data_IF_389054772989
#
_entry.id   IF_389054772989
#
_cell.length_a   1.000
_cell.length_b   1.000
_cell.length_c   1.000
_cell.angle_alpha   90.00
_cell.angle_beta   90.00
_cell.angle_gamma   90.00
#
_symmetry.space_group_name_H-M   'P 1'
#
loop_
_entity.id
_entity.type
_entity.pdbx_description
1 polymer ?
#
# COMPACT_ATOMS: atom_id res chain seq x y z
N UNK A 1 -3.61 1.38 9.88
CA UNK A 1 -4.62 2.00 9.43
C UNK A 1 -5.15 2.43 10.11
N UNK A 2 -5.34 4.08 10.60
CA UNK A 2 -5.62 4.54 11.89
C UNK A 2 -7.25 5.68 11.63
N UNK A 3 -8.02 5.58 12.59
CA UNK A 3 -9.10 6.51 12.28
C UNK A 3 -9.14 7.99 11.56
N UNK A 4 -7.77 8.36 11.57
CA UNK A 4 -7.42 9.78 11.03
C UNK A 4 -6.97 9.72 9.71
N UNK A 5 -7.12 8.74 9.06
CA UNK A 5 -7.29 8.10 7.69
C UNK A 5 -5.47 8.68 7.44
N UNK A 6 -4.64 7.64 8.56
CA UNK A 6 -3.65 7.71 7.99
C UNK A 6 -2.89 6.39 8.31
N UNK A 7 -1.37 6.02 7.71
CA UNK A 7 -0.57 4.67 7.64
C UNK A 7 0.37 5.16 9.11
N UNK A 8 -0.27 3.93 9.96
CA UNK A 8 0.94 4.45 11.08
C UNK A 8 1.87 3.18 11.13
N UNK A 9 3.18 2.67 11.37
CA UNK A 9 4.15 4.08 10.87
C UNK A 9 4.21 4.42 9.53
N UNK A 10 3.77 5.86 8.66
CA UNK A 10 3.75 6.18 7.39
C UNK A 10 5.01 5.46 6.66
N UNK A 11 6.47 5.47 6.96
CA UNK A 11 7.17 5.11 6.43
C UNK A 11 7.76 3.63 7.67
N UNK A 12 7.73 2.68 6.38
CA UNK A 12 8.89 1.34 7.53
C UNK A 12 10.33 1.13 6.29
N UNK A 13 10.71 0.30 7.02
CA UNK A 13 12.50 0.03 6.94
C UNK A 13 12.60 -1.23 6.51
N UNK A 14 12.72 -2.50 5.57
CA UNK A 14 12.68 -3.60 5.77
C UNK A 14 13.91 -3.94 4.77
N UNK A 15 13.98 -5.47 5.13
CA UNK A 15 15.55 -5.81 3.67
C UNK A 15 14.32 -7.01 2.43
N UNK A 16 14.96 -7.38 1.71
CA UNK A 16 14.58 -7.81 0.79
C UNK A 16 14.00 -8.73 0.91
N UNK A 17 12.98 -9.39 0.21
CA UNK A 17 12.46 -10.22 0.92
C UNK A 17 11.82 -10.49 1.97
N UNK A 18 11.23 -9.64 3.02
CA UNK A 18 10.49 -9.00 3.61
C UNK A 18 9.12 -8.72 3.61
N UNK A 19 8.05 -9.27 4.28
CA UNK A 19 6.60 -9.10 4.10
C UNK A 19 6.30 -7.65 4.57
N UNK A 20 5.51 -6.68 4.30
CA UNK A 20 4.76 -5.43 5.27
C UNK A 20 3.26 -6.30 4.82
N UNK A 21 2.75 -5.92 6.59
CA UNK A 21 1.05 -5.99 6.39
C UNK A 21 0.44 -5.01 6.78
N UNK A 22 -0.41 -4.45 6.07
CA UNK A 22 -1.14 -3.45 6.92
C UNK A 22 -2.57 -4.09 7.00
N UNK A 23 -2.72 -3.49 8.13
CA UNK A 23 -4.59 -3.68 9.22
C UNK A 23 -5.19 -2.86 9.09
N UNK A 24 -6.08 -2.84 8.98
CA UNK A 24 -7.41 -1.82 9.11
C UNK A 24 -7.86 -1.68 10.21
N UNK A 25 -7.00 -0.99 10.81
CA UNK A 25 -7.87 -0.95 12.34
C UNK A 25 -8.66 0.88 12.47
N UNK A 26 -9.58 1.15 11.70
CA UNK A 26 -9.93 2.29 11.09
C UNK A 26 -11.90 1.68 11.57
N UNK A 27 -12.52 2.66 11.28
CA UNK A 27 -13.89 2.32 11.58
C UNK A 27 -14.79 2.39 9.65
N UNK A 28 -13.64 2.57 8.40
CA UNK A 28 -13.79 2.79 7.30
C UNK A 28 -13.25 1.77 6.34
N UNK A 29 -13.79 1.18 5.69
CA UNK A 29 -12.79 0.86 4.03
C UNK A 29 -11.79 2.43 4.10
N UNK A 30 -10.37 1.24 3.83
CA UNK A 30 -9.15 1.67 2.91
C UNK A 30 -8.57 0.90 1.90
N UNK A 31 -8.01 2.01 0.84
CA UNK A 31 -6.75 0.83 -0.07
C UNK A 31 -5.40 0.85 0.63
N UNK A 32 -4.80 0.23 0.01
CA UNK A 32 -3.39 0.23 0.06
C UNK A 32 -3.13 0.01 -1.68
N UNK A 33 -2.69 1.11 -2.52
CA UNK A 33 -2.53 1.58 -3.92
C UNK A 33 -0.69 1.70 -4.11
N UNK A 34 -0.05 1.15 -4.77
CA UNK A 34 1.32 1.86 -4.99
C UNK A 34 1.13 2.61 -5.74
N UNK A 35 1.61 3.72 -6.06
CA UNK A 35 2.08 4.17 -6.97
C UNK A 35 2.79 3.78 -8.16
N UNK A 36 2.63 3.60 -9.36
CA UNK A 36 3.23 3.01 -9.98
C UNK A 36 4.15 3.56 -10.96
N UNK A 37 4.29 5.01 -10.76
CA UNK A 37 5.44 5.65 -11.21
C UNK A 37 6.75 5.90 -10.08
N UNK A 38 5.99 5.00 -8.62
CA UNK A 38 6.63 5.61 -7.46
C UNK A 38 7.19 4.03 -6.51
N UNK A 39 7.45 3.08 -7.79
CA UNK A 39 8.37 1.75 -6.95
C UNK A 39 9.46 1.49 -8.26
N UNK A 40 10.29 0.83 -8.16
CA UNK A 40 11.29 0.40 -8.64
C UNK A 40 10.80 -0.43 -9.92
N UNK A 41 11.43 -0.01 -10.95
CA UNK A 41 10.94 -0.77 -12.32
C UNK A 41 10.66 -1.83 -12.32
N UNK A 42 11.22 -2.78 -11.52
CA UNK A 42 11.67 -4.19 -11.92
C UNK A 42 10.46 -4.89 -10.84
N UNK A 43 9.72 -3.95 -9.89
CA UNK A 43 9.13 -4.39 -8.89
C UNK A 43 7.94 -4.81 -9.59
N UNK A 44 6.94 -5.11 -8.82
CA UNK A 44 5.63 -5.78 -8.72
C UNK A 44 4.98 -4.95 -8.62
N UNK A 45 3.85 -4.11 -8.98
CA UNK A 45 2.87 -3.58 -8.54
C UNK A 45 1.75 -3.99 -7.39
N UNK A 46 1.19 -3.40 -6.83
CA UNK A 46 1.02 -3.78 -5.53
C UNK A 46 -0.40 -2.91 -4.98
N UNK A 47 -1.72 -3.44 -5.12
CA UNK A 47 -2.90 -2.87 -4.55
C UNK A 47 -4.07 -3.59 -3.62
N UNK A 48 -4.96 -3.88 -2.80
CA UNK A 48 -5.82 -4.25 -2.38
C UNK A 48 -6.90 -4.78 -3.49
N UNK A 49 -7.87 -5.40 -3.40
CA UNK A 49 -8.86 -5.93 -4.13
C UNK A 49 -8.16 -6.19 -5.89
N UNK A 50 -6.84 -7.24 -5.97
CA UNK A 50 -6.21 -8.01 -7.24
C UNK A 50 -5.96 -7.51 -8.25
N UNK A 51 -5.72 -5.75 -8.43
CA UNK A 51 -5.88 -5.25 -9.70
C UNK A 51 -4.49 -5.01 -10.31
N UNK A 52 -4.41 -5.07 -11.88
CA UNK A 52 -2.89 -4.82 -12.26
C UNK A 52 -2.25 -3.43 -12.46
N UNK A 53 -2.98 -2.43 -12.01
CA UNK A 53 -2.45 -1.14 -12.49
C UNK A 53 -3.36 -0.16 -11.55
N UNK A 54 -2.79 1.45 -11.54
CA UNK A 54 -2.74 2.12 -10.56
C UNK A 54 -4.41 2.31 -10.84
N UNK A 55 -4.17 2.74 -12.15
CA UNK A 55 -5.39 3.00 -12.68
C UNK A 55 -6.57 2.43 -12.49
N UNK A 56 -6.56 0.99 -12.95
CA UNK A 56 -7.56 -0.25 -12.73
C UNK A 56 -8.02 0.22 -11.40
N UNK A 57 -6.88 0.03 -10.36
CA UNK A 57 -7.31 0.47 -9.10
C UNK A 57 -8.43 1.55 -8.40
N UNK A 58 -7.72 2.49 -9.06
CA UNK A 58 -8.84 3.79 -8.97
C UNK A 58 -9.85 3.90 -9.64
N UNK A 59 -10.33 3.18 -10.86
CA UNK A 59 -11.18 2.96 -11.13
C UNK A 59 -12.42 2.48 -10.59
N UNK A 60 -11.80 1.03 -9.63
CA UNK A 60 -12.86 0.29 -9.32
C UNK A 60 -13.48 0.72 -8.00
N UNK A 61 -12.86 1.26 -7.19
CA UNK A 61 -12.99 2.16 -6.31
C UNK A 61 -14.55 2.70 -6.11
N UNK A 62 -15.30 2.00 -4.90
CA UNK A 62 -14.70 1.31 -3.70
C UNK A 62 -14.98 -0.12 -3.65
N UNK A 63 -14.75 -0.88 -4.93
CA UNK A 63 -14.84 -2.37 -5.19
C UNK A 63 -13.61 -2.67 -4.57
N UNK A 64 -13.07 -3.38 -3.43
CA UNK A 64 -11.86 -4.01 -3.15
C UNK A 64 -11.04 -3.76 -2.00
N UNK A 65 -11.63 -2.61 -1.94
CA UNK A 65 -11.29 -1.88 -0.66
C UNK A 65 -11.04 -3.37 0.75
N UNK A 66 -9.87 -2.70 1.58
CA UNK A 66 -10.04 -3.73 2.85
C UNK A 66 -10.95 -3.28 3.98
N UNK A 67 -11.42 -4.16 4.64
CA UNK A 67 -13.16 -3.94 5.18
C UNK A 67 -12.12 -3.77 6.54
N UNK A 68 -13.52 -3.54 7.45
CA UNK A 68 -12.43 -3.18 8.99
C UNK A 68 -12.24 -4.61 9.23
N UNK A 69 -11.00 -4.50 9.89
CA UNK A 69 -10.15 -5.83 11.03
C UNK A 69 -9.63 -6.93 9.66
N UNK A 70 -10.21 -6.22 8.43
CA UNK A 70 -9.23 -7.07 7.36
C UNK A 70 -7.25 -6.94 7.63
N UNK A 71 -6.45 -7.38 6.62
CA UNK A 71 -5.61 -7.42 6.63
C UNK A 71 -4.87 -7.82 5.31
N UNK A 72 -4.51 -6.98 4.67
CA UNK A 72 -3.32 -6.84 3.19
C UNK A 72 -1.71 -7.40 3.52
N UNK A 73 -1.63 -8.08 2.72
CA UNK A 73 -0.04 -8.17 2.86
C UNK A 73 0.68 -8.27 1.35
N UNK A 74 2.19 -7.78 1.34
CA UNK A 74 2.49 -7.63 0.43
C UNK A 74 4.40 -8.08 0.30
N UNK A 75 4.92 -8.96 -0.44
CA UNK A 75 6.63 -9.35 -0.22
C UNK A 75 7.32 -8.40 -1.08
N UNK A 76 8.00 -7.63 -0.38
CA UNK A 76 9.09 -6.43 -1.35
C UNK A 76 10.55 -7.75 -1.81
N UNK A 77 10.71 -7.71 -2.96
CA UNK A 77 11.35 -8.64 -3.86
C UNK A 77 12.48 -7.77 -4.30
N UNK A 78 12.52 -6.14 -4.19
CA UNK A 78 13.45 -5.72 -5.23
C UNK A 78 14.22 -4.40 -4.08
N UNK A 79 15.22 -4.04 -3.81
CA UNK A 79 15.34 -3.09 -3.26
C UNK A 79 15.47 -1.71 -4.07
N UNK A 80 14.37 -0.95 -3.04
CA UNK A 80 14.01 0.56 -3.43
C UNK A 80 12.99 0.94 -2.24
N UNK A 81 12.43 2.75 -2.76
CA UNK A 81 11.49 3.08 -2.20
C UNK A 81 10.35 2.41 -3.26
N UNK A 82 9.16 2.19 -2.49
CA UNK A 82 8.06 1.93 -2.44
C UNK A 82 6.75 2.79 -2.25
N UNK A 83 6.45 3.93 -2.73
CA UNK A 83 5.63 4.86 -2.37
C UNK A 83 4.13 4.53 -3.14
N UNK A 84 3.19 4.48 -1.74
CA UNK A 84 1.90 3.83 -1.86
C UNK A 84 0.79 4.83 -1.06
N UNK A 85 -0.65 4.66 -1.37
CA UNK A 85 -1.59 5.70 -1.22
C UNK A 85 -3.10 4.78 -0.86
N UNK A 86 -3.73 5.97 -0.72
CA UNK A 86 -5.10 5.53 0.15
C UNK A 86 -5.76 6.38 -1.15
N UNK A 87 -6.63 5.23 -2.20
CA UNK A 87 -7.42 5.58 -3.27
C UNK A 87 -8.24 7.07 -2.84
N UNK A 88 -9.19 6.77 -1.84
CA UNK A 88 -10.14 8.33 -1.11
C UNK A 88 -9.81 9.00 -0.69
N UNK A 89 -8.24 9.03 0.24
CA UNK A 89 -7.72 9.97 1.16
C UNK A 89 -6.27 10.52 0.63
N UNK A 90 -5.90 10.38 -0.96
CA UNK A 90 -4.58 10.44 -1.28
C UNK A 90 -3.64 11.64 -1.03
N UNK A 91 -4.52 12.71 -0.42
CA UNK A 91 -3.54 14.13 -0.11
C UNK A 91 -3.65 14.25 1.02
N UNK A 92 -3.82 12.75 2.30
CA UNK A 92 -3.33 13.01 3.24
C UNK A 92 -2.83 11.31 3.93
N UNK A 93 -3.56 10.88 3.25
CA UNK A 93 -2.78 9.09 3.64
C UNK A 93 -2.16 8.61 2.24
N UNK A 94 -0.53 8.76 2.60
CA UNK A 94 0.37 8.46 2.02
C UNK A 94 1.29 7.69 3.00
N UNK A 95 1.78 6.73 1.77
CA UNK A 95 3.33 5.78 3.41
C UNK A 95 4.31 5.52 2.20
N UNK A 96 5.33 4.81 2.89
CA UNK A 96 6.38 4.17 1.96
C UNK A 96 6.86 3.39 2.53
N UNK A 97 7.45 2.30 1.87
CA UNK A 97 8.23 1.01 2.50
C UNK A 97 9.33 1.10 1.67
N UNK A 98 10.90 1.30 2.51
CA UNK A 98 11.90 1.52 2.23
C UNK A 98 12.26 0.27 2.41
N UNK A 99 13.12 -0.36 0.86
CA UNK A 99 13.46 -1.72 0.90
C UNK A 99 15.16 -1.82 0.91
N UNK A 100 15.99 -2.50 1.46
CA UNK A 100 17.40 -2.23 1.33
C UNK A 100 18.10 -3.61 1.26
N UNK A 101 19.03 -3.48 0.07
CA UNK A 101 19.95 -4.33 0.20
C UNK A 101 20.64 -4.83 1.64
N UNK A 102 20.71 -6.01 1.72
CA UNK A 102 21.85 -6.22 3.22
C UNK A 102 23.42 -5.98 2.69
#
# INVERSE_FOLDING_TARGET
MTPDNAFEPATVTIGVGERVGWINDSEWGHTVTAYEDGIPDEAAFFTTGEYDTERAARDAWPDGDLEVGETYEHTFEVAGEYDYFCVPHEDEMVGTVIVKDE
#
